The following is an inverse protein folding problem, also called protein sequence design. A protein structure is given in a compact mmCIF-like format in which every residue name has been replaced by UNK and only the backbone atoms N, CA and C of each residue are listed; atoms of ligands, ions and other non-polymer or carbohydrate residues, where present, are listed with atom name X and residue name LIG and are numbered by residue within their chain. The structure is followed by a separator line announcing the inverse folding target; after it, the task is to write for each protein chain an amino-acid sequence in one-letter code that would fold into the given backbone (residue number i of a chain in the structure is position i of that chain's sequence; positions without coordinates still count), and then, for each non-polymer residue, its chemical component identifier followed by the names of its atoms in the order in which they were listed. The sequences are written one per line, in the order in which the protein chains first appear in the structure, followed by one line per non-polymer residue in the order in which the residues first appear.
data_IF_049714672070
#
_entry.id   IF_049714672070
#
_cell.length_a   1.000
_cell.length_b   1.000
_cell.length_c   1.000
_cell.angle_alpha   90.00
_cell.angle_beta   90.00
_cell.angle_gamma   90.00
#
_symmetry.space_group_name_H-M   'P 1'
#
loop_
_entity.id
_entity.type
_entity.pdbx_description
1 polymer ?
#
# COMPACT_ATOMS: atom_id res chain seq x y z
N UNK A 1 -28.36 -25.40 30.99
CA UNK A 1 -27.23 -24.78 30.61
C UNK A 1 -26.70 -25.44 30.15
N UNK A 2 -26.03 -27.22 30.07
CA UNK A 2 -25.62 -27.59 28.77
C UNK A 2 -25.83 -28.11 27.83
N UNK A 3 -27.35 -28.01 27.49
CA UNK A 3 -28.14 -27.83 25.99
C UNK A 3 -28.04 -26.34 25.27
N UNK A 4 -28.26 -25.49 25.85
CA UNK A 4 -28.09 -24.16 25.04
C UNK A 4 -26.41 -23.93 24.78
N UNK A 5 -25.80 -24.35 25.57
CA UNK A 5 -24.42 -23.82 25.29
C UNK A 5 -23.93 -25.05 24.05
N UNK A 6 -24.46 -26.28 23.94
CA UNK A 6 -24.06 -26.95 22.69
C UNK A 6 -24.57 -26.45 21.60
N UNK A 7 -26.24 -26.39 21.40
CA UNK A 7 -26.95 -25.62 20.70
C UNK A 7 -25.73 -24.01 19.61
N UNK A 8 -25.67 -23.16 21.11
CA UNK A 8 -24.84 -22.15 20.13
C UNK A 8 -23.91 -22.64 19.87
N UNK A 9 -22.91 -23.51 19.88
CA UNK A 9 -21.65 -24.24 19.39
C UNK A 9 -21.95 -24.67 18.19
N UNK A 10 -22.78 -25.84 18.05
CA UNK A 10 -23.67 -26.28 16.53
C UNK A 10 -23.84 -24.73 15.72
N UNK A 11 -24.37 -23.99 16.04
CA UNK A 11 -24.80 -23.01 15.01
C UNK A 11 -23.80 -22.57 14.35
N UNK A 12 -23.08 -21.59 15.71
CA UNK A 12 -21.48 -20.94 15.60
C UNK A 12 -20.54 -21.80 14.56
N UNK A 13 -20.35 -22.90 14.59
CA UNK A 13 -19.66 -24.04 14.00
C UNK A 13 -20.30 -24.46 12.45
N UNK A 14 -21.76 -24.12 12.42
CA UNK A 14 -22.32 -24.35 11.18
C UNK A 14 -22.13 -22.96 9.96
N UNK A 15 -22.12 -22.30 10.65
CA UNK A 15 -22.08 -20.43 10.43
C UNK A 15 -21.03 -20.34 9.81
N UNK A 16 -19.76 -20.62 10.79
CA UNK A 16 -18.48 -20.60 10.17
C UNK A 16 -17.96 -21.40 8.93
N UNK A 17 -18.95 -22.64 8.85
CA UNK A 17 -18.51 -23.51 7.85
C UNK A 17 -18.97 -23.33 6.45
N UNK A 18 -20.04 -23.10 6.64
CA UNK A 18 -20.89 -22.38 5.82
C UNK A 18 -20.47 -20.94 4.87
N UNK A 19 -19.68 -20.00 6.12
CA UNK A 19 -18.98 -19.03 5.55
C UNK A 19 -17.80 -19.54 4.91
N UNK A 20 -16.94 -20.47 4.94
CA UNK A 20 -15.88 -20.79 4.65
C UNK A 20 -15.94 -21.55 3.42
N UNK A 21 -17.29 -22.33 3.05
CA UNK A 21 -17.23 -23.22 2.11
C UNK A 21 -17.62 -21.90 0.68
N UNK A 22 -18.65 -20.82 1.22
CA UNK A 22 -18.83 -19.67 0.27
C UNK A 22 -17.68 -19.15 -0.35
N UNK A 23 -16.59 -18.65 0.77
CA UNK A 23 -15.72 -17.95 0.74
C UNK A 23 -14.71 -18.80 -0.40
N UNK A 24 -14.64 -20.28 -0.23
CA UNK A 24 -13.45 -20.84 -0.85
C UNK A 24 -14.11 -21.78 -2.42
N UNK A 25 -15.76 -21.82 -2.08
CA UNK A 25 -16.15 -22.36 -3.80
C UNK A 25 -16.83 -21.38 -4.83
N UNK A 26 -16.34 -19.92 -3.87
CA UNK A 26 -16.68 -18.82 -5.05
C UNK A 26 -15.85 -17.79 -5.28
N UNK A 27 -15.37 -18.13 -6.16
CA UNK A 27 -13.90 -16.53 -6.58
C UNK A 27 -14.99 -15.51 -6.09
N UNK A 28 -15.76 -15.50 -6.98
CA UNK A 28 -16.71 -14.01 -6.95
C UNK A 28 -16.79 -13.62 -5.97
N UNK A 29 -16.74 -13.90 -4.75
CA UNK A 29 -17.14 -13.76 -3.25
C UNK A 29 -16.21 -13.84 -2.40
N UNK A 30 -15.28 -14.79 -2.23
CA UNK A 30 -13.58 -14.29 -2.39
C UNK A 30 -13.21 -13.37 -2.41
N UNK A 31 -13.20 -12.73 -3.84
CA UNK A 31 -12.80 -11.48 -4.21
C UNK A 31 -13.70 -10.48 -3.61
N UNK A 32 -14.94 -10.34 -3.65
CA UNK A 32 -15.54 -9.27 -2.77
C UNK A 32 -14.91 -9.07 -1.34
N UNK A 33 -14.95 -10.24 -0.94
CA UNK A 33 -14.67 -9.68 0.68
C UNK A 33 -13.24 -9.49 1.06
N UNK A 34 -12.27 -10.04 -0.33
CA UNK A 34 -10.76 -9.30 -0.21
C UNK A 34 -10.88 -7.76 -0.54
N UNK A 35 -11.78 -7.50 -1.28
CA UNK A 35 -12.02 -6.09 -2.06
C UNK A 35 -12.95 -5.03 -0.61
N UNK A 36 -14.22 -5.66 0.16
CA UNK A 36 -14.30 -5.14 1.12
C UNK A 36 -13.42 -4.66 2.25
N UNK A 37 -12.79 -5.99 2.69
CA UNK A 37 -11.47 -5.61 3.82
C UNK A 37 -10.24 -5.12 3.32
N UNK A 38 -9.97 -4.85 2.00
CA UNK A 38 -8.99 -4.20 1.23
C UNK A 38 -9.47 -2.22 1.34
N UNK A 39 -10.66 -2.03 1.09
CA UNK A 39 -11.65 -0.75 1.11
C UNK A 39 -11.44 -0.36 2.83
N UNK A 40 -11.88 -1.00 3.53
CA UNK A 40 -12.22 -1.18 4.88
C UNK A 40 -10.63 -0.77 5.60
N UNK A 41 -9.38 -1.50 5.37
CA UNK A 41 -7.98 -0.79 5.84
C UNK A 41 -7.96 0.64 5.10
N UNK A 42 -8.06 0.48 3.76
CA UNK A 42 -7.79 2.41 3.44
C UNK A 42 -8.59 3.45 3.76
N UNK A 43 -10.01 2.88 4.35
CA UNK A 43 -10.97 3.67 4.67
C UNK A 43 -10.83 4.39 5.93
N UNK A 44 -10.30 3.64 6.96
CA UNK A 44 -10.31 3.39 8.47
C UNK A 44 -8.94 4.64 8.84
N UNK A 45 -8.60 5.58 7.77
CA UNK A 45 -7.60 6.57 8.23
C UNK A 45 -8.04 7.50 8.73
N UNK A 46 -7.36 7.81 10.11
CA UNK A 46 -7.92 9.30 10.86
C UNK A 46 -7.85 10.29 9.60
N UNK A 47 -9.32 11.33 9.95
CA UNK A 47 -9.23 12.86 10.02
C UNK A 47 -7.96 13.59 10.16
N UNK A 48 -7.25 14.01 8.84
CA UNK A 48 -6.23 14.33 9.40
C UNK A 48 -6.87 16.02 9.65
N UNK A 49 -6.41 16.26 11.00
CA UNK A 49 -6.87 17.65 11.71
C UNK A 49 -5.78 18.52 10.46
N UNK A 50 -5.95 20.39 10.26
CA UNK A 50 -5.04 21.46 10.15
C UNK A 50 -3.57 21.28 10.56
N UNK A 51 -2.76 20.32 10.62
CA UNK A 51 -1.49 19.98 11.01
C UNK A 51 -0.63 19.66 9.59
N UNK A 52 0.28 19.84 9.84
CA UNK A 52 1.84 19.40 9.24
C UNK A 52 1.97 17.91 9.87
N UNK A 53 2.17 16.51 9.15
CA UNK A 53 2.52 15.47 9.97
C UNK A 53 3.87 15.31 8.69
N UNK A 54 4.94 14.93 9.69
CA UNK A 54 6.16 14.71 8.88
C UNK A 54 6.44 13.57 9.31
N UNK A 55 6.57 12.33 8.66
CA UNK A 55 7.09 10.97 8.99
C UNK A 55 8.33 10.01 8.11
N UNK A 56 8.92 10.42 9.40
CA UNK A 56 10.49 9.20 8.41
C UNK A 56 10.22 7.67 8.11
N UNK A 57 9.46 7.45 7.04
CA UNK A 57 9.84 6.14 6.23
C UNK A 57 10.81 5.35 6.76
N UNK A 58 12.08 6.19 6.09
CA UNK A 58 12.94 5.67 5.93
C UNK A 58 14.71 6.01 5.81
N UNK A 59 15.64 5.56 6.85
CA UNK A 59 16.62 6.56 6.68
C UNK A 59 17.93 5.27 6.96
N UNK A 60 18.04 4.39 6.54
CA UNK A 60 19.48 3.47 6.49
C UNK A 60 19.84 3.90 5.63
N UNK A 61 20.97 3.99 5.24
CA UNK A 61 22.49 4.01 4.76
C UNK A 61 22.16 2.72 3.74
N UNK A 62 22.70 3.14 1.99
CA UNK A 62 22.63 2.11 1.11
C UNK A 62 23.49 0.63 1.49
N UNK A 63 24.59 1.19 2.40
CA UNK A 63 25.19 -0.15 2.84
C UNK A 63 25.00 -0.55 3.85
N UNK A 64 23.83 -0.09 4.64
CA UNK A 64 23.74 -0.36 6.18
C UNK A 64 22.81 -1.94 6.03
N UNK A 65 23.33 -2.45 7.02
CA UNK A 65 22.74 -3.83 7.10
C UNK A 65 21.90 -3.80 8.20
N UNK A 66 20.78 -2.57 8.68
CA UNK A 66 20.14 -2.03 9.90
C UNK A 66 18.60 -2.87 9.16
N UNK A 67 17.71 -3.97 9.60
CA UNK A 67 16.65 -4.91 9.38
C UNK A 67 15.66 -3.86 9.77
N UNK A 68 15.80 -2.84 10.59
CA UNK A 68 14.68 -2.15 11.44
C UNK A 68 14.43 -1.24 10.70
N UNK A 69 15.21 -0.71 9.75
CA UNK A 69 15.62 0.12 8.81
C UNK A 69 15.11 0.31 7.54
N UNK A 70 14.37 0.88 6.70
CA UNK A 70 14.18 1.32 5.28
C UNK A 70 15.48 2.14 4.37
N UNK A 71 15.22 2.04 4.09
CA UNK A 71 16.50 3.17 3.23
C UNK A 71 15.27 4.73 2.84
N UNK A 72 16.07 5.77 1.90
CA UNK A 72 15.28 7.06 2.43
C UNK A 72 14.20 7.08 2.22
N UNK A 73 13.40 7.71 2.78
CA UNK A 73 11.88 8.34 2.81
C UNK A 73 11.60 8.73 3.99
N UNK A 74 11.43 10.04 3.44
CA UNK A 74 9.84 11.11 3.99
C UNK A 74 8.79 11.46 3.85
N UNK A 75 8.25 11.02 4.34
CA UNK A 75 6.47 11.59 4.28
C UNK A 75 5.75 12.56 4.70
N UNK A 76 5.48 13.33 3.94
CA UNK A 76 4.57 14.94 4.20
C UNK A 76 3.30 15.01 3.76
N UNK A 77 2.34 15.09 5.15
CA UNK A 77 1.17 14.92 5.09
C UNK A 77 0.39 16.06 5.46
N UNK A 78 -0.31 16.44 4.83
CA UNK A 78 -1.34 17.67 5.11
C UNK A 78 -2.72 17.27 5.12
N UNK A 79 -3.43 18.50 5.02
CA UNK A 79 -5.45 17.76 5.56
C UNK A 79 -5.60 17.76 3.62
N UNK A 80 -4.70 18.12 2.62
CA UNK A 80 -5.16 18.49 1.85
C UNK A 80 -4.08 17.34 0.81
N UNK A 81 -3.02 17.38 0.60
CA UNK A 81 -1.81 16.68 0.43
C UNK A 81 -1.24 16.00 1.15
N UNK A 82 -0.83 15.01 0.32
CA UNK A 82 0.03 13.81 0.90
C UNK A 82 1.76 13.61 -0.71
N UNK A 83 2.75 14.01 0.02
CA UNK A 83 3.81 13.62 -0.71
C UNK A 83 5.12 12.66 0.06
N UNK A 84 5.81 12.07 -0.91
CA UNK A 84 6.94 11.24 -0.30
C UNK A 84 8.29 11.31 -0.89
N UNK A 85 9.14 11.81 -0.09
CA UNK A 85 10.51 12.76 -0.82
C UNK A 85 11.48 11.42 -0.67
N UNK A 86 11.76 10.87 -1.69
CA UNK A 86 12.91 9.50 -2.32
C UNK A 86 11.44 8.23 -1.32
N UNK A 87 12.17 7.20 -2.37
CA UNK A 87 11.88 5.77 -2.22
C UNK A 87 12.90 4.64 -2.15
N UNK A 88 13.43 4.72 -1.05
CA UNK A 88 14.32 3.71 -0.96
C UNK A 88 13.97 2.37 -0.67
N UNK A 89 14.76 1.03 -0.68
CA UNK A 89 14.18 -0.06 -0.36
C UNK A 89 13.59 -0.31 0.97
N UNK A 90 12.63 -0.87 1.26
CA UNK A 90 11.44 -0.89 2.35
C UNK A 90 11.03 -0.04 3.24
N UNK A 91 10.89 1.22 1.74
CA UNK A 91 10.04 2.40 2.16
C UNK A 91 8.80 2.58 2.21
N UNK A 92 7.99 1.46 1.07
CA UNK A 92 6.88 1.51 0.72
C UNK A 92 6.27 0.62 2.56
N UNK A 93 6.52 -0.59 2.85
CA UNK A 93 6.55 -1.41 4.04
C UNK A 93 6.45 -0.66 5.16
N UNK A 94 7.25 -0.03 5.42
CA UNK A 94 7.37 0.83 6.52
C UNK A 94 6.20 1.94 6.45
N UNK A 95 6.02 2.47 4.92
CA UNK A 95 4.84 3.45 5.22
C UNK A 95 3.42 3.38 5.38
N UNK A 96 3.32 1.70 5.10
CA UNK A 96 1.93 1.16 5.31
C UNK A 96 2.28 0.54 6.67
N UNK A 97 3.29 0.41 7.33
CA UNK A 97 2.93 -0.12 8.78
C UNK A 97 2.55 1.12 9.76
N UNK A 98 3.10 2.16 8.99
CA UNK A 98 2.64 3.37 10.01
C UNK A 98 1.53 4.61 9.62
N UNK A 99 0.51 3.08 8.54
CA UNK A 99 -0.98 3.64 8.52
C UNK A 99 -1.04 4.89 7.72
N UNK A 100 0.18 5.38 6.59
CA UNK A 100 0.46 6.35 5.33
C UNK A 100 -0.94 6.34 4.55
N UNK A 101 -1.55 7.16 4.53
CA UNK A 101 -2.79 7.36 3.32
C UNK A 101 -2.33 7.14 2.21
N UNK A 102 -1.78 5.79 1.45
CA UNK A 102 -1.50 5.50 0.53
C UNK A 102 -2.17 6.07 -0.67
N UNK A 103 -3.46 5.83 -0.76
CA UNK A 103 -4.98 6.10 -1.51
C UNK A 103 -4.57 7.30 -1.90
N UNK A 104 -4.19 8.54 -0.96
CA UNK A 104 -3.94 10.11 -1.20
C UNK A 104 -3.06 10.17 -1.96
N UNK A 105 -1.89 9.82 -2.01
CA UNK A 105 -0.62 9.84 -2.13
C UNK A 105 -0.36 10.77 -3.64
N UNK A 106 -0.06 11.80 -3.76
CA UNK A 106 -0.21 13.10 -5.06
C UNK A 106 1.00 12.68 -5.19
N UNK A 107 2.35 12.54 -5.30
CA UNK A 107 3.32 12.28 -5.70
C UNK A 107 4.99 12.25 -4.83
N UNK A 108 6.06 11.51 -5.54
CA UNK A 108 6.91 11.39 -5.32
C UNK A 108 7.94 12.65 -5.31
N UNK A 109 8.65 13.21 -4.81
CA UNK A 109 9.60 13.84 -5.15
C UNK A 109 10.85 13.16 -4.80
N UNK A 110 11.76 13.22 -5.89
CA UNK A 110 13.13 12.60 -5.97
C UNK A 110 14.49 13.33 -5.71
N UNK A 111 14.89 13.67 -4.83
CA UNK A 111 16.22 14.11 -4.58
C UNK A 111 17.56 13.73 -5.65
N UNK A 112 17.79 12.67 -6.04
CA UNK A 112 18.59 12.10 -6.89
C UNK A 112 18.25 11.01 -7.45
N UNK A 113 18.68 10.06 -8.31
CA UNK A 113 18.86 9.06 -8.90
C UNK A 113 19.66 7.72 -8.54
N UNK A 114 19.99 7.99 -7.02
CA UNK A 114 20.74 6.47 -6.16
C UNK A 114 19.79 5.42 -6.22
N UNK A 115 20.37 3.91 -6.23
CA UNK A 115 19.21 2.86 -5.79
C UNK A 115 18.95 3.12 -4.43
N UNK A 116 19.11 3.21 -3.66
CA UNK A 116 18.69 3.66 -2.23
C UNK A 116 17.57 4.91 -2.06
N UNK A 117 17.38 5.57 -2.97
CA UNK A 117 16.29 6.75 -3.39
C UNK A 117 15.34 6.22 -3.92
N UNK A 118 15.46 5.32 -4.90
CA UNK A 118 14.21 4.92 -6.46
C UNK A 118 13.89 3.25 -5.63
N UNK A 119 14.41 2.29 -4.82
CA UNK A 119 14.46 0.84 -5.29
C UNK A 119 12.63 0.71 -4.98
N UNK A 120 12.16 1.21 -4.32
CA UNK A 120 10.66 1.41 -4.01
C UNK A 120 9.37 2.09 -4.87
N UNK A 121 10.30 3.00 -5.45
CA UNK A 121 9.32 3.59 -6.68
C UNK A 121 7.62 2.65 -7.18
N UNK A 122 8.15 1.66 -7.71
CA UNK A 122 6.95 1.01 -8.26
C UNK A 122 6.69 0.28 -7.20
N UNK A 123 6.95 -0.26 -5.94
CA UNK A 123 5.88 -0.49 -4.86
C UNK A 123 5.38 0.58 -4.29
N UNK A 124 5.55 1.72 -4.54
CA UNK A 124 4.65 2.76 -4.24
C UNK A 124 3.40 3.11 -5.08
N UNK A 125 4.23 3.10 -6.34
CA UNK A 125 2.98 3.25 -7.54
C UNK A 125 2.14 2.14 -7.53
N UNK A 126 2.43 0.94 -7.40
CA UNK A 126 1.46 0.18 -6.88
C UNK A 126 0.73 0.02 -5.50
N UNK A 127 0.92 0.32 -4.74
CA UNK A 127 0.21 0.96 -3.58
C UNK A 127 -0.94 1.50 -3.59
N UNK A 128 -0.49 3.04 -4.05
CA UNK A 128 -1.03 4.24 -4.46
C UNK A 128 -2.09 3.93 -5.37
N UNK A 129 -1.69 3.02 -6.51
CA UNK A 129 -2.86 2.76 -7.54
C UNK A 129 -3.81 1.89 -7.15
N UNK A 130 -3.49 0.86 -6.57
CA UNK A 130 -4.45 -0.32 -5.72
C UNK A 130 -5.53 0.68 -4.96
N UNK A 131 -5.07 1.28 -3.98
CA UNK A 131 -5.58 2.20 -2.78
C UNK A 131 -6.40 3.28 -3.22
N UNK A 132 -6.14 3.70 -4.30
CA UNK A 132 -7.41 5.06 -5.39
C UNK A 132 -7.90 4.25 -6.01
N UNK A 133 -8.23 2.74 -5.99
CA UNK A 133 -9.18 2.00 -6.73
C UNK A 133 -8.99 2.87 -8.31
N UNK A 134 -7.57 2.19 -8.69
CA UNK A 134 -6.90 2.85 -9.95
C UNK A 134 -7.72 4.20 -10.82
N UNK A 135 -7.55 5.50 -9.77
CA UNK A 135 -8.43 6.18 -10.34
C UNK A 135 -7.49 7.47 -11.19
N UNK A 136 -5.81 7.10 -10.95
CA UNK A 136 -5.24 7.92 -11.26
C UNK A 136 -3.59 7.48 -11.28
N UNK A 137 -3.07 7.93 -12.35
CA UNK A 137 -1.11 7.70 -12.28
C UNK A 137 -0.33 8.33 -11.42
N UNK A 138 0.80 7.75 -10.72
CA UNK A 138 1.55 8.78 -9.53
C UNK A 138 2.22 9.49 -10.54
N UNK A 139 2.21 10.97 -9.84
CA UNK A 139 3.56 11.59 -10.29
C UNK A 139 4.75 11.66 -9.88
N UNK A 140 5.77 11.68 -10.91
CA UNK A 140 6.94 11.35 -9.88
C UNK A 140 7.74 12.39 -10.30
N UNK A 141 8.58 13.68 -9.32
CA UNK A 141 9.56 15.03 -10.18
C UNK A 141 10.92 14.49 -9.16
N UNK A 142 11.95 14.57 -10.23
CA UNK A 142 13.11 14.30 -10.03
C UNK A 142 14.25 14.95 -11.20
N UNK A 143 15.72 15.03 -10.48
CA UNK A 143 16.45 15.59 -11.60
C UNK A 143 16.15 14.82 -12.78
N UNK A 144 16.92 15.38 -14.11
CA UNK A 144 17.07 14.76 -15.43
C UNK A 144 17.75 13.31 -15.31
N UNK A 145 16.71 12.72 -15.90
CA UNK A 145 16.97 11.17 -15.96
C UNK A 145 16.13 10.35 -15.17
N UNK A 146 14.98 10.92 -14.36
CA UNK A 146 13.64 10.88 -14.19
C UNK A 146 13.04 10.22 -14.88
N UNK A 147 12.92 10.37 -16.13
CA UNK A 147 11.92 9.81 -16.92
C UNK A 147 12.71 8.66 -17.22
N UNK A 148 14.03 8.16 -17.31
CA UNK A 148 14.17 7.16 -17.54
C UNK A 148 14.08 6.23 -16.62
N UNK A 149 14.14 6.46 -15.53
CA UNK A 149 13.81 5.20 -14.05
C UNK A 149 12.47 5.11 -14.15
N UNK A 150 11.58 6.19 -13.82
CA UNK A 150 9.94 5.69 -14.18
C UNK A 150 9.93 4.94 -15.60
N UNK A 151 10.55 5.24 -16.26
CA UNK A 151 10.12 3.98 -18.17
C UNK A 151 10.57 3.12 -18.07
N UNK A 152 12.14 2.83 -17.06
CA UNK A 152 12.33 1.50 -16.78
C UNK A 152 11.69 0.43 -15.75
N UNK A 153 10.76 1.47 -14.69
CA UNK A 153 10.04 0.39 -14.03
C UNK A 153 8.50 0.46 -14.46
N UNK A 154 8.55 1.40 -14.99
CA UNK A 154 6.67 1.00 -15.95
C UNK A 154 7.39 -0.65 -16.90
N UNK A 155 8.27 -0.38 -17.61
CA UNK A 155 8.14 -1.88 -18.59
C UNK A 155 8.88 -2.60 -17.54
N UNK A 156 9.15 -2.66 -16.54
CA UNK A 156 9.59 -4.12 -16.12
C UNK A 156 8.07 -4.56 -14.86
N UNK A 157 7.18 -3.90 -14.60
CA UNK A 157 5.96 -4.42 -13.99
C UNK A 157 4.32 -4.10 -15.07
N UNK A 158 5.01 -3.82 -16.74
CA UNK A 158 3.81 -4.09 -17.37
C UNK A 158 3.42 -5.49 -17.30
N UNK A 159 4.12 -6.25 -17.35
CA UNK A 159 3.09 -7.88 -16.96
C UNK A 159 2.34 -7.56 -15.65
N UNK A 160 2.47 -7.44 -14.59
CA UNK A 160 2.07 -7.34 -13.04
C UNK A 160 0.29 -6.70 -13.56
N UNK A 161 1.35 -4.80 -13.97
CA UNK A 161 0.00 -4.37 -14.54
C UNK A 161 -1.32 -4.57 -15.54
N UNK A 162 -0.78 -5.88 -16.18
CA UNK A 162 -1.74 -6.20 -17.00
C UNK A 162 -3.05 -7.32 -16.79
N UNK A 163 -2.14 -7.94 -15.61
CA UNK A 163 -3.38 -8.56 -14.79
C UNK A 163 -4.16 -7.72 -13.84
N UNK A 164 -3.60 -6.66 -13.15
CA UNK A 164 -4.13 -6.48 -12.52
C UNK A 164 -5.16 -5.38 -12.82
N UNK A 165 -5.54 -5.11 -14.09
CA UNK A 165 -6.09 -4.50 -14.93
C UNK A 165 -7.36 -5.32 -15.41
N UNK A 166 -7.34 -6.84 -15.30
CA UNK A 166 -8.31 -7.26 -16.15
C UNK A 166 -9.07 -7.76 -14.63
N UNK A 167 -9.27 -7.96 -13.86
CA UNK A 167 -9.65 -8.29 -12.49
C UNK A 167 -10.03 -6.73 -11.94
#
# INVERSE_FOLDING_TARGET
MKKIILLTLIITGSFSGLLYIVLTQSESAGIFVLKMVAQQRFQNQQPIENILQITVCGSASPLGNNPDRAQACIAVLTKDHFFIFDAGAGSQSRASQANLPLARLDGIFLTHLHSDHISDLPAFNLSSWVASGQSRPLTVWGPPGVDAVTSGFNQAYRIDRGFRVLH
#
